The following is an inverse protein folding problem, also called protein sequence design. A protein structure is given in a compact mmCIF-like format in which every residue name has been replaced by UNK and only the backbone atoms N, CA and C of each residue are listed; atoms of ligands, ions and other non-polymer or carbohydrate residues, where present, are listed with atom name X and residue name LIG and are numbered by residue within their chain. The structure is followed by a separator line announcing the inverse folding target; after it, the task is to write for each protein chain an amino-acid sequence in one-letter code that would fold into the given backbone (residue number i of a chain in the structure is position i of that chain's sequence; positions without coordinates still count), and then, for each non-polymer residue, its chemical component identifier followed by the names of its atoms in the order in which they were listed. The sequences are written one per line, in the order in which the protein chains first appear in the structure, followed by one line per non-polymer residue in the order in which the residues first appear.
data_IF_437125368642
#
_entry.id   IF_437125368642
#
_cell.length_a   1.000
_cell.length_b   1.000
_cell.length_c   1.000
_cell.angle_alpha   90.00
_cell.angle_beta   90.00
_cell.angle_gamma   90.00
#
_symmetry.space_group_name_H-M   'P 1'
#
loop_
_entity.id
_entity.type
_entity.pdbx_description
1 polymer ?
#
# COMPACT_ATOMS: atom_id res chain seq x y z
N UNK A 1 24.57 6.59 4.73
CA UNK A 1 23.80 6.53 6.18
C UNK A 1 24.20 5.33 7.12
N UNK A 2 24.60 5.55 8.49
CA UNK A 2 24.91 3.90 9.17
C UNK A 2 23.81 3.18 9.32
N UNK A 3 24.14 1.77 8.64
CA UNK A 3 22.92 0.74 8.42
C UNK A 3 22.71 0.24 9.99
N UNK A 4 21.98 0.43 10.31
CA UNK A 4 21.66 -0.06 11.97
C UNK A 4 20.43 -1.22 11.41
N UNK A 5 19.93 -0.95 10.77
CA UNK A 5 18.91 -1.96 10.09
C UNK A 5 19.33 -3.16 9.46
N UNK A 6 20.37 -3.13 9.29
CA UNK A 6 21.26 -3.86 7.97
C UNK A 6 20.12 -4.36 6.65
N UNK A 7 20.10 -3.10 5.73
CA UNK A 7 19.04 -2.79 4.76
C UNK A 7 20.31 -3.79 3.85
N UNK A 8 21.41 -3.63 3.54
CA UNK A 8 22.23 -3.77 2.34
C UNK A 8 21.81 -5.06 2.00
N UNK A 9 21.47 -5.10 0.69
CA UNK A 9 21.21 -6.39 0.30
C UNK A 9 19.50 -6.70 0.15
N UNK A 10 18.66 -6.28 0.90
CA UNK A 10 17.41 -6.77 1.37
C UNK A 10 16.75 -6.38 -0.04
N UNK A 11 15.35 -7.47 -0.09
CA UNK A 11 14.68 -6.65 -1.24
C UNK A 11 13.17 -6.06 -0.45
N UNK A 12 13.71 -5.27 -1.02
CA UNK A 12 12.59 -3.84 -0.50
C UNK A 12 11.61 -3.47 -1.32
N UNK A 13 10.21 -3.64 -1.27
CA UNK A 13 9.19 -2.76 -1.93
C UNK A 13 8.64 -1.63 -1.08
N UNK A 14 8.00 -0.55 -2.04
CA UNK A 14 7.84 0.65 -2.10
C UNK A 14 6.69 0.70 -2.51
N UNK A 15 5.50 1.04 -2.76
CA UNK A 15 4.69 1.68 -3.08
C UNK A 15 4.45 3.31 -3.01
N UNK A 16 3.86 3.87 -3.49
CA UNK A 16 3.73 5.62 -3.67
C UNK A 16 5.12 5.92 -3.78
N UNK A 17 6.14 5.50 -4.51
CA UNK A 17 7.18 5.70 -4.47
C UNK A 17 7.91 6.94 -5.22
N UNK A 18 6.93 7.43 -6.28
CA UNK A 18 7.64 8.72 -6.99
C UNK A 18 7.92 9.84 -6.36
N UNK A 19 6.58 10.50 -4.88
CA UNK A 19 6.85 11.61 -4.64
C UNK A 19 6.70 11.45 -3.02
N UNK A 20 6.45 12.32 -2.25
CA UNK A 20 6.38 12.27 -0.73
C UNK A 20 7.40 11.53 -0.02
N UNK A 21 6.80 11.39 0.78
CA UNK A 21 7.11 10.07 2.18
C UNK A 21 7.59 8.53 1.13
N UNK A 22 7.15 8.46 0.13
CA UNK A 22 7.20 7.21 -0.53
C UNK A 22 8.93 7.59 -1.20
N UNK A 23 8.48 8.22 -1.97
CA UNK A 23 10.14 8.95 -2.94
C UNK A 23 11.03 9.02 -1.54
N UNK A 24 11.18 9.35 -0.39
CA UNK A 24 12.21 9.76 0.82
C UNK A 24 12.46 8.37 0.94
N UNK A 25 11.20 7.87 0.75
CA UNK A 25 11.41 5.75 2.00
C UNK A 25 12.40 5.52 0.46
N UNK A 26 12.37 5.54 -0.69
CA UNK A 26 13.06 5.07 -1.51
C UNK A 26 14.55 5.52 -1.69
N UNK A 27 14.56 6.51 -1.09
CA UNK A 27 15.75 7.36 -1.04
C UNK A 27 17.04 6.77 -0.03
N UNK A 28 15.91 6.72 1.52
CA UNK A 28 16.91 6.27 2.13
C UNK A 28 17.47 4.85 2.02
N UNK A 29 16.18 4.01 1.64
CA UNK A 29 16.39 2.53 1.40
C UNK A 29 17.65 1.91 0.08
N UNK A 30 17.76 2.96 -1.00
CA UNK A 30 18.90 2.83 -1.79
C UNK A 30 20.56 3.40 -1.10
N UNK A 31 20.34 4.45 -0.41
CA UNK A 31 21.46 5.12 0.25
C UNK A 31 21.95 4.07 1.28
N UNK A 32 20.45 3.23 1.87
CA UNK A 32 21.20 1.71 3.15
C UNK A 32 21.77 0.56 2.26
N UNK A 33 21.73 0.62 0.73
CA UNK A 33 22.22 -0.56 0.18
C UNK A 33 21.39 -1.75 -0.62
N UNK A 34 19.64 -0.97 -0.19
CA UNK A 34 18.86 -2.33 -0.39
C UNK A 34 18.27 -2.35 -2.02
N UNK A 35 17.65 -3.38 -2.37
CA UNK A 35 17.07 -3.62 -3.57
C UNK A 35 16.03 -3.37 -3.21
N UNK A 36 15.71 -1.87 -4.00
CA UNK A 36 14.49 -1.77 -3.72
C UNK A 36 13.18 -1.93 -5.34
N UNK A 37 12.18 -2.33 -5.00
CA UNK A 37 11.28 -2.10 -5.99
C UNK A 37 10.37 -1.07 -5.92
N UNK A 38 10.83 0.13 -6.78
CA UNK A 38 9.27 1.30 -6.85
C UNK A 38 8.17 0.83 -7.18
N UNK A 39 7.18 0.99 -6.33
CA UNK A 39 5.48 1.26 -7.46
C UNK A 39 4.96 2.58 -7.27
N UNK A 40 4.59 2.85 -8.16
CA UNK A 40 3.55 4.16 -8.44
C UNK A 40 3.03 4.41 -9.76
N UNK A 41 2.29 5.21 -9.86
CA UNK A 41 1.45 5.46 -11.03
C UNK A 41 2.44 6.34 -11.92
N UNK A 42 3.26 7.01 -11.28
CA UNK A 42 4.10 7.87 -12.02
C UNK A 42 5.42 7.56 -11.97
N UNK A 43 6.07 7.94 -12.44
CA UNK A 43 7.84 7.60 -13.19
C UNK A 43 8.76 7.74 -11.24
N UNK A 44 9.44 6.78 -10.99
CA UNK A 44 10.25 7.47 -9.91
C UNK A 44 11.35 7.31 -10.81
N UNK A 45 11.51 8.90 -10.51
CA UNK A 45 13.16 9.42 -10.42
C UNK A 45 14.38 9.00 -9.84
N UNK A 46 14.54 8.67 -8.43
CA UNK A 46 15.54 8.27 -7.81
C UNK A 46 16.46 7.32 -8.66
N UNK A 47 17.42 7.54 -8.17
CA UNK A 47 18.74 6.58 -9.12
C UNK A 47 18.95 5.75 -8.01
N UNK A 48 19.41 4.75 -9.12
CA UNK A 48 20.01 3.54 -7.83
C UNK A 48 18.97 2.14 -7.32
N UNK A 49 18.01 2.29 -7.64
CA UNK A 49 16.27 1.44 -7.50
C UNK A 49 17.06 0.45 -8.17
N UNK A 50 16.53 -0.92 -7.81
CA UNK A 50 16.62 -2.03 -8.67
C UNK A 50 16.00 -1.93 -9.72
N UNK A 51 14.26 -1.73 -9.46
CA UNK A 51 13.00 -1.88 -10.66
C UNK A 51 12.13 -0.69 -10.29
N UNK A 52 11.30 -0.18 -11.40
CA UNK A 52 10.45 0.67 -11.27
C UNK A 52 8.95 -0.34 -12.01
N UNK A 53 8.49 -0.21 -11.16
CA UNK A 53 6.96 -0.81 -11.82
C UNK A 53 5.83 0.11 -11.77
N UNK A 54 5.39 0.56 -13.10
CA UNK A 54 4.08 1.66 -12.79
C UNK A 54 3.03 0.68 -12.53
N UNK A 55 2.41 1.15 -11.38
CA UNK A 55 0.75 0.30 -10.58
C UNK A 55 0.11 1.21 -10.36
N UNK A 56 -1.39 0.60 -10.92
CA UNK A 56 -2.18 1.49 -9.80
C UNK A 56 -2.82 0.32 -9.07
N UNK A 57 -2.45 0.97 -8.02
CA UNK A 57 -2.89 0.06 -6.77
C UNK A 57 -4.63 -0.01 -6.61
N UNK A 58 -5.34 0.70 -7.33
CA UNK A 58 -6.81 1.08 -7.44
C UNK A 58 -7.35 -0.56 -8.48
N UNK A 59 -6.55 -0.76 -8.84
CA UNK A 59 -6.75 -1.83 -9.65
C UNK A 59 -6.60 -3.01 -9.88
N UNK A 60 -6.82 -4.38 -9.22
CA UNK A 60 -6.41 -5.56 -8.52
C UNK A 60 -5.84 -6.31 -10.29
N UNK A 61 -5.82 -6.17 -10.91
CA UNK A 61 -4.92 -6.34 -12.10
C UNK A 61 -3.69 -6.52 -12.50
N UNK A 62 -3.86 -4.84 -12.25
CA UNK A 62 -2.25 -4.29 -12.50
C UNK A 62 -1.79 -4.85 -11.04
N UNK A 63 -1.79 -4.61 -10.15
CA UNK A 63 -1.60 -5.52 -8.57
C UNK A 63 -0.69 -6.76 -9.32
N UNK A 64 -1.59 -7.72 -9.98
CA UNK A 64 -1.61 -8.99 -9.79
C UNK A 64 -0.25 -9.23 -10.80
N UNK A 65 -0.50 -7.95 -11.60
CA UNK A 65 0.71 -8.27 -13.09
C UNK A 65 2.19 -7.82 -12.62
N UNK A 66 2.10 -6.81 -11.45
CA UNK A 66 3.29 -6.22 -11.34
C UNK A 66 3.78 -7.24 -10.04
N UNK A 67 2.83 -7.83 -9.14
CA UNK A 67 3.90 -8.75 -8.21
C UNK A 67 4.32 -10.09 -8.62
N UNK A 68 3.60 -10.81 -10.07
CA UNK A 68 3.62 -11.79 -10.96
C UNK A 68 5.71 -11.60 -11.31
N UNK A 69 6.00 -10.09 -11.55
CA UNK A 69 7.32 -9.64 -12.34
C UNK A 69 8.12 -9.37 -10.53
N UNK A 70 7.67 -9.61 -9.68
CA UNK A 70 8.68 -8.70 -8.15
C UNK A 70 9.25 -10.59 -7.86
N UNK A 71 10.34 -9.81 -6.85
CA UNK A 71 10.99 -11.30 -5.94
C UNK A 71 10.14 -11.94 -5.08
N UNK A 72 10.56 -13.38 -5.44
CA UNK A 72 9.71 -14.23 -4.46
C UNK A 72 9.80 -14.16 -3.06
N UNK A 73 11.09 -13.78 -2.77
CA UNK A 73 11.47 -13.10 -1.34
C UNK A 73 11.42 -11.95 -1.20
N UNK A 74 10.43 -11.31 -0.16
CA UNK A 74 10.51 -10.13 0.02
C UNK A 74 10.85 -9.65 1.64
N UNK A 75 12.10 -8.28 2.11
CA UNK A 75 12.42 -8.43 3.16
C UNK A 75 11.94 -7.61 3.83
N UNK A 76 11.21 -6.32 3.23
CA UNK A 76 10.72 -5.15 3.96
C UNK A 76 9.62 -4.85 2.72
N UNK A 77 8.32 -4.11 3.23
CA UNK A 77 7.33 -3.99 2.24
C UNK A 77 6.73 -2.36 3.07
N UNK A 78 6.87 -1.29 1.72
CA UNK A 78 6.12 -0.13 2.82
C UNK A 78 5.05 0.36 1.85
N UNK A 79 3.87 0.08 2.15
CA UNK A 79 2.64 0.44 1.76
C UNK A 79 2.48 2.33 2.31
N UNK A 80 3.04 2.98 1.44
CA UNK A 80 2.97 4.65 1.55
C UNK A 80 2.18 5.29 0.63
N UNK A 81 1.81 4.40 -0.35
CA UNK A 81 0.93 4.88 -1.36
C UNK A 81 -0.55 5.46 -0.69
N UNK A 82 -1.01 6.54 -0.91
CA UNK A 82 -2.26 7.23 -0.63
C UNK A 82 -2.73 8.56 -1.19
N UNK A 83 -4.11 8.30 -0.94
CA UNK A 83 -5.16 8.98 -2.16
C UNK A 83 -5.98 10.27 -0.94
N UNK A 84 -6.18 10.90 -1.07
CA UNK A 84 -6.68 11.99 0.16
C UNK A 84 -8.49 11.99 -0.68
N UNK A 85 -8.37 11.53 -1.35
CA UNK A 85 -9.85 11.71 -2.19
C UNK A 85 -9.95 13.05 -2.60
N UNK A 86 -9.53 13.87 -2.90
CA UNK A 86 -10.02 15.54 -2.99
C UNK A 86 -9.57 15.20 -4.32
N UNK A 87 -8.94 14.61 -5.11
CA UNK A 87 -8.51 14.15 -6.88
C UNK A 87 -9.22 13.14 -7.06
N UNK A 88 -9.93 12.14 -6.82
CA UNK A 88 -10.17 10.79 -7.22
C UNK A 88 -11.22 10.93 -6.24
N UNK A 89 -12.29 9.57 -7.11
CA UNK A 89 -13.68 9.22 -6.79
C UNK A 89 -12.92 8.20 -5.87
N UNK A 90 -14.46 8.13 -4.69
CA UNK A 90 -14.42 7.33 -3.55
C UNK A 90 -13.76 6.10 -3.67
N UNK A 91 -14.41 5.37 -4.91
CA UNK A 91 -13.59 3.55 -4.44
C UNK A 91 -12.24 3.80 -5.21
N UNK A 92 -11.95 4.93 -6.33
CA UNK A 92 -10.33 4.84 -6.18
C UNK A 92 -9.70 4.86 -5.05
N UNK A 93 -10.22 5.71 -4.42
CA UNK A 93 -9.43 6.34 -3.25
C UNK A 93 -9.33 5.23 -1.99
N UNK A 94 -10.40 4.81 -1.60
CA UNK A 94 -10.69 3.52 -0.90
C UNK A 94 -10.04 2.31 -1.47
N UNK A 95 -9.95 2.03 -2.56
CA UNK A 95 -8.79 0.88 -3.33
C UNK A 95 -7.52 0.83 -2.91
N UNK A 96 -6.96 2.38 -2.99
CA UNK A 96 -5.87 2.21 -3.37
C UNK A 96 -5.20 2.19 -1.62
N UNK A 97 -6.08 2.85 -1.01
CA UNK A 97 -5.73 3.08 0.72
C UNK A 97 -5.66 1.92 1.39
N UNK A 98 -6.99 1.24 1.34
CA UNK A 98 -7.00 0.29 2.02
C UNK A 98 -6.76 -1.13 1.49
N UNK A 99 -7.98 -1.32 0.15
CA UNK A 99 -8.52 -2.91 -0.41
C UNK A 99 -6.93 -3.57 -1.18
N UNK A 100 -5.78 -2.53 -1.90
CA UNK A 100 -4.79 -2.52 -1.81
C UNK A 100 -3.82 -3.71 -1.02
N UNK A 101 -3.55 -2.86 0.71
CA UNK A 101 -2.63 -3.06 0.99
C UNK A 101 -3.21 -4.15 1.64
N UNK A 102 -4.24 -4.51 1.79
CA UNK A 102 -5.51 -6.72 2.38
C UNK A 102 -4.98 -6.97 1.37
N UNK A 103 -5.27 -6.87 0.32
CA UNK A 103 -5.00 -7.46 -0.89
C UNK A 103 -3.66 -7.96 -0.72
N UNK A 104 -2.87 -7.45 -1.56
CA UNK A 104 -1.28 -7.84 -1.27
C UNK A 104 -0.76 -8.33 -0.04
N UNK A 105 -0.98 -8.06 1.05
CA UNK A 105 -0.92 -8.60 2.72
C UNK A 105 -1.33 -9.91 2.28
N UNK A 106 -2.46 -10.21 2.02
CA UNK A 106 -3.05 -11.76 2.38
C UNK A 106 -2.62 -12.79 0.80
N UNK A 107 -2.54 -11.95 0.58
CA UNK A 107 -2.28 -13.10 -1.26
C UNK A 107 -0.52 -13.08 -1.68
N UNK A 108 -0.03 -11.79 -1.59
CA UNK A 108 1.73 -12.22 -1.86
C UNK A 108 2.37 -11.98 -0.69
N UNK A 109 2.19 -11.25 0.19
CA UNK A 109 3.00 -11.02 1.75
C UNK A 109 3.06 -12.17 2.38
N UNK A 110 2.38 -12.76 2.77
CA UNK A 110 1.78 -14.33 3.41
C UNK A 110 2.79 -14.64 2.92
N UNK A 111 3.27 -15.58 1.65
CA UNK A 111 4.06 -16.44 1.22
C UNK A 111 5.19 -16.19 0.93
N UNK A 112 5.66 -14.70 0.54
CA UNK A 112 6.75 -14.13 0.51
C UNK A 112 7.91 -13.55 0.96
N UNK A 113 6.98 -13.02 2.22
CA UNK A 113 7.62 -12.52 3.35
C UNK A 113 8.52 -13.58 3.92
N UNK A 114 10.07 -12.97 4.11
CA UNK A 114 11.28 -13.39 4.84
C UNK A 114 10.79 -13.61 6.47
N UNK A 115 11.61 -14.78 6.85
CA UNK A 115 11.55 -14.65 8.24
C UNK A 115 12.32 -13.81 8.59
N UNK A 116 11.71 -12.95 10.04
CA UNK A 116 12.26 -11.46 10.14
C UNK A 116 12.06 -10.30 9.05
N UNK A 117 10.62 -10.59 8.25
CA UNK A 117 10.67 -9.69 7.49
C UNK A 117 9.63 -8.45 8.08
N UNK A 118 9.55 -7.18 7.80
CA UNK A 118 8.16 -6.25 8.07
C UNK A 118 7.21 -5.48 7.21
N UNK A 119 6.46 -5.69 7.57
CA UNK A 119 5.36 -4.61 6.62
C UNK A 119 4.86 -3.36 7.15
N UNK A 120 4.91 -2.26 6.91
CA UNK A 120 5.03 -0.87 7.65
C UNK A 120 3.73 -0.45 6.69
N UNK A 121 2.61 0.03 6.83
CA UNK A 121 1.48 0.82 6.35
C UNK A 121 1.40 2.30 7.06
N UNK A 122 1.33 3.06 6.26
CA UNK A 122 1.08 4.60 6.47
C UNK A 122 -0.26 4.82 7.08
N UNK A 123 -0.92 5.12 8.27
CA UNK A 123 -2.34 5.17 8.67
C UNK A 123 -2.08 7.08 8.51
N UNK A 124 -2.96 7.31 9.64
CA UNK A 124 -3.63 8.59 9.94
C UNK A 124 -4.09 9.22 10.82
N UNK A 125 -4.11 10.36 11.28
CA UNK A 125 -4.86 11.03 12.30
C UNK A 125 -6.43 10.71 11.95
N UNK A 126 -7.01 10.55 10.55
CA UNK A 126 -8.19 10.63 10.42
C UNK A 126 -8.35 9.24 10.18
N UNK A 127 -7.85 8.42 10.92
CA UNK A 127 -7.92 6.85 11.69
C UNK A 127 -7.91 6.52 13.11
N UNK A 128 -8.15 7.70 13.83
CA UNK A 128 -8.23 8.20 15.34
C UNK A 128 -10.03 8.37 15.31
N UNK A 129 -9.96 7.22 16.35
CA UNK A 129 -11.13 6.98 17.16
C UNK A 129 -12.16 5.62 16.34
N UNK A 130 -11.15 4.56 15.83
CA UNK A 130 -11.51 3.34 14.61
C UNK A 130 -12.40 3.14 15.94
N UNK A 131 -12.10 2.70 16.96
CA UNK A 131 -12.67 1.58 18.31
C UNK A 131 -14.36 1.87 18.05
N UNK A 132 -14.68 2.95 17.85
CA UNK A 132 -16.32 3.51 17.96
C UNK A 132 -16.74 3.27 16.93
N UNK A 133 -16.23 2.64 15.73
CA UNK A 133 -16.89 2.23 14.47
C UNK A 133 -16.61 0.93 14.02
N UNK A 134 -15.72 0.49 15.17
CA UNK A 134 -15.60 -0.99 14.76
C UNK A 134 -16.28 -1.56 14.11
N UNK A 135 -17.46 -1.72 14.60
CA UNK A 135 -18.64 -2.96 14.49
C UNK A 135 -18.73 -2.87 12.82
N UNK A 136 -18.88 -1.70 12.41
CA UNK A 136 -19.54 -1.43 10.95
C UNK A 136 -18.15 -1.92 10.27
N UNK A 137 -17.09 -1.55 10.91
CA UNK A 137 -15.65 -1.49 9.95
C UNK A 137 -15.35 -2.92 9.79
N UNK A 138 -15.20 -4.08 11.14
CA UNK A 138 -15.20 -5.38 10.93
C UNK A 138 -15.82 -6.20 9.95
N UNK A 139 -16.70 -5.92 8.95
CA UNK A 139 -16.88 -6.36 7.74
C UNK A 139 -16.33 -6.68 6.59
N UNK A 140 -15.71 -5.02 6.27
CA UNK A 140 -14.91 -5.02 5.54
C UNK A 140 -13.42 -5.24 5.81
N UNK A 141 -12.83 -4.92 6.64
CA UNK A 141 -11.53 -5.50 7.09
C UNK A 141 -11.67 -7.15 7.02
N UNK A 142 -12.87 -7.91 7.52
CA UNK A 142 -12.36 -9.36 7.66
C UNK A 142 -13.34 -9.93 5.83
N UNK A 143 -13.74 -8.92 5.21
CA UNK A 143 -13.76 -9.54 3.67
C UNK A 143 -13.16 -10.59 3.13
N UNK A 144 -13.33 -11.70 2.17
CA UNK A 144 -12.37 -13.08 2.31
C UNK A 144 -11.79 -12.55 0.90
N UNK A 145 -11.85 -11.52 0.07
CA UNK A 145 -11.81 -11.56 -1.41
C UNK A 145 -11.89 -9.70 -1.61
N UNK A 146 -11.02 -9.06 -2.87
CA UNK A 146 -10.96 -7.97 -3.06
C UNK A 146 -12.54 -7.71 -3.73
N UNK A 147 -13.16 -8.38 -3.99
CA UNK A 147 -14.58 -8.26 -4.88
C UNK A 147 -15.60 -7.95 -3.30
N UNK A 148 -15.14 -9.00 -2.64
CA UNK A 148 -16.04 -8.78 -1.08
C UNK A 148 -16.31 -7.61 -0.98
N UNK A 149 -14.53 -6.88 -0.61
CA UNK A 149 -14.35 -5.79 -0.23
C UNK A 149 -15.07 -4.17 -0.82
N UNK A 150 -15.17 -4.91 -1.90
CA UNK A 150 -16.09 -3.79 -3.33
C UNK A 150 -16.97 -3.94 -2.80
N UNK A 151 -17.76 -4.52 -2.90
CA UNK A 151 -19.15 -4.84 -2.72
C UNK A 151 -19.86 -4.22 -1.68
N UNK A 152 -18.47 -4.37 -0.52
CA UNK A 152 -19.37 -3.77 1.09
C UNK A 152 -19.06 -2.28 0.96
N UNK A 153 -18.40 -1.70 0.39
CA UNK A 153 -18.22 -0.33 0.17
C UNK A 153 -18.47 0.18 -0.67
N UNK A 154 -19.41 -0.27 -1.93
CA UNK A 154 -19.53 0.61 -2.95
C UNK A 154 -21.07 1.47 -2.97
N UNK A 155 -21.76 0.40 -1.96
CA UNK A 155 -23.04 1.30 -1.43
C UNK A 155 -22.42 2.37 -0.37
N UNK A 156 -21.74 2.78 0.28
CA UNK A 156 -21.17 3.89 0.89
C UNK A 156 -20.49 5.17 -0.64
N UNK A 157 -19.94 4.46 -1.55
CA UNK A 157 -19.44 5.52 -2.62
C UNK A 157 -21.00 6.52 -3.37
N UNK A 158 -22.05 6.03 -3.52
CA UNK A 158 -23.24 6.43 -3.88
C UNK A 158 -23.43 7.91 -3.10
N UNK A 159 -23.21 7.71 -1.71
CA UNK A 159 -23.71 8.40 -0.50
C UNK A 159 -22.99 9.39 0.23
N UNK A 160 -21.56 9.09 -0.22
CA UNK A 160 -20.57 9.56 0.90
C UNK A 160 -19.49 10.04 -0.20
N UNK A 161 -18.85 11.60 0.12
CA UNK A 161 -17.75 11.53 -1.16
C UNK A 161 -16.41 11.28 -0.74
N UNK A 162 -16.08 11.62 -1.57
CA UNK A 162 -14.27 10.50 -1.71
C UNK A 162 -13.19 10.87 -0.47
N UNK A 163 -14.23 12.09 0.25
CA UNK A 163 -12.66 12.42 1.45
C UNK A 163 -13.39 11.57 2.27
N UNK A 164 -14.42 11.26 2.61
CA UNK A 164 -15.00 9.95 3.16
C UNK A 164 -14.27 8.77 2.89
N UNK A 165 -14.43 8.63 1.91
CA UNK A 165 -13.31 7.27 1.41
C UNK A 165 -11.55 7.11 2.32
N UNK A 166 -11.16 8.35 2.24
CA UNK A 166 -9.68 8.40 2.71
C UNK A 166 -10.06 8.53 4.45
N UNK A 167 -10.82 8.88 4.89
CA UNK A 167 -11.01 8.57 6.43
C UNK A 167 -11.08 7.10 6.87
N UNK A 168 -12.70 6.60 6.00
CA UNK A 168 -13.02 5.27 6.63
C UNK A 168 -11.85 4.14 5.84
N UNK A 169 -11.25 5.18 4.92
CA UNK A 169 -10.04 3.70 4.47
C UNK A 169 -8.25 3.80 5.58
N UNK A 170 -8.26 5.01 6.12
CA UNK A 170 -7.40 4.96 7.36
C UNK A 170 -8.08 4.23 8.58
N UNK A 171 -9.27 4.05 8.80
CA UNK A 171 -9.86 3.52 10.21
C UNK A 171 -9.78 1.78 9.56
N UNK A 172 -9.84 1.75 9.02
CA UNK A 172 -9.65 0.14 8.67
C UNK A 172 -8.35 -0.03 8.41
N UNK A 173 -7.79 0.01 8.03
CA UNK A 173 -6.05 0.15 8.08
C UNK A 173 -5.29 0.04 9.41
#
# INVERSE_FOLDING_TARGET
MKDYFKYEGKNCVVTGASSGMGKATVEMLVDLGANVYALDLNECDVQGIKEFHKCNLANKNEIDETFAKLPNKIDSFFGVAGLSGSKTDYMTTFNCNFTSNKYITFKYLKTRMTKGGSIVFVTSTAGLNWKQFKKEQDKVVHAQSWEDTVKLVEPLAKSAPATFAYMYSKRCL
#
